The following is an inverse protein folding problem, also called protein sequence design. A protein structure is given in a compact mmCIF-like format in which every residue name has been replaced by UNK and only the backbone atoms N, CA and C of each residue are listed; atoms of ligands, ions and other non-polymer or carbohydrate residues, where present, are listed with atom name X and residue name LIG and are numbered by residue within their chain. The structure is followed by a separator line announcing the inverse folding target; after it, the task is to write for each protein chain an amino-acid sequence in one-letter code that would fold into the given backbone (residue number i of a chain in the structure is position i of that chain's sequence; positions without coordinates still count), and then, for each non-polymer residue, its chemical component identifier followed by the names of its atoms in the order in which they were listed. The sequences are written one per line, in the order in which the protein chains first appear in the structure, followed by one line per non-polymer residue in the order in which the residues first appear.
data_IF_107030964410
#
_entry.id   IF_107030964410
#
_cell.length_a   1.000
_cell.length_b   1.000
_cell.length_c   1.000
_cell.angle_alpha   90.00
_cell.angle_beta   90.00
_cell.angle_gamma   90.00
#
_symmetry.space_group_name_H-M   'P 1'
#
loop_
_entity.id
_entity.type
_entity.pdbx_description
1 polymer ?
#
# COMPACT_ATOMS: atom_id res chain seq x y z
N UNK A 1 19.19 13.62 -10.48
CA UNK A 1 18.69 12.61 -11.60
C UNK A 1 17.69 13.36 -12.56
N UNK A 2 17.68 12.53 -14.29
CA UNK A 2 16.89 12.56 -15.00
C UNK A 2 15.42 12.47 -15.19
N UNK A 3 14.32 13.27 -15.98
CA UNK A 3 13.10 13.04 -15.50
C UNK A 3 12.84 11.40 -16.04
N UNK A 4 13.46 11.23 -16.54
CA UNK A 4 13.40 9.73 -17.21
C UNK A 4 13.47 9.05 -16.34
N UNK A 5 14.81 8.89 -15.39
CA UNK A 5 15.41 7.85 -14.75
C UNK A 5 14.45 8.03 -13.80
N UNK A 6 13.95 8.44 -13.48
CA UNK A 6 12.74 9.08 -12.02
C UNK A 6 11.46 8.34 -12.41
N UNK A 7 10.84 9.20 -13.66
CA UNK A 7 9.88 7.95 -14.24
C UNK A 7 10.23 6.53 -14.00
N UNK A 8 11.23 6.28 -14.86
CA UNK A 8 11.96 4.51 -14.60
C UNK A 8 11.56 3.94 -13.39
N UNK A 9 12.08 4.57 -12.54
CA UNK A 9 12.35 4.26 -11.26
C UNK A 9 10.80 3.98 -10.73
N UNK A 10 10.18 5.33 -10.47
CA UNK A 10 8.49 5.26 -10.01
C UNK A 10 8.04 4.32 -10.85
N UNK A 11 7.50 4.04 -12.17
CA UNK A 11 6.98 2.62 -12.70
C UNK A 11 7.14 1.21 -12.58
N UNK A 12 8.77 0.98 -12.35
CA UNK A 12 9.71 -0.10 -11.83
C UNK A 12 8.74 -0.35 -10.33
N UNK A 13 8.73 0.57 -9.33
CA UNK A 13 8.81 0.41 -7.82
C UNK A 13 7.31 -0.19 -7.97
N UNK A 14 6.61 0.74 -8.66
CA UNK A 14 5.32 0.58 -8.54
C UNK A 14 5.00 -0.81 -8.82
N UNK A 15 5.46 -1.24 -10.16
CA UNK A 15 5.01 -2.29 -10.61
C UNK A 15 5.67 -3.91 -9.60
N UNK A 16 6.75 -3.38 -9.15
CA UNK A 16 7.33 -4.57 -7.96
C UNK A 16 6.02 -4.34 -7.10
N UNK A 17 5.99 -3.25 -6.35
CA UNK A 17 4.41 -3.11 -5.62
C UNK A 17 3.34 -3.74 -5.30
N UNK A 18 2.77 -3.82 -6.86
CA UNK A 18 1.70 -4.36 -7.38
C UNK A 18 1.96 -5.73 -7.50
N UNK A 19 2.81 -6.01 -7.76
CA UNK A 19 3.44 -7.89 -7.21
C UNK A 19 3.22 -8.14 -6.11
N UNK A 20 3.77 -7.36 -5.06
CA UNK A 20 3.35 -8.12 -3.50
C UNK A 20 2.43 -7.87 -3.27
N UNK A 21 1.62 -6.98 -3.69
CA UNK A 21 -0.17 -7.10 -3.48
C UNK A 21 -0.95 -8.05 -3.81
N UNK A 22 -0.31 -8.35 -5.33
CA UNK A 22 -1.47 -9.26 -5.78
C UNK A 22 -0.77 -10.57 -4.82
N UNK A 23 0.48 -11.25 -4.61
CA UNK A 23 0.74 -12.02 -3.85
C UNK A 23 -0.41 -12.43 -2.57
N UNK A 24 -0.14 -11.12 -1.86
CA UNK A 24 -1.04 -11.52 -0.19
C UNK A 24 -2.32 -11.95 -1.02
N UNK A 25 -3.20 -10.84 -1.74
CA UNK A 25 -4.14 -11.17 -2.42
C UNK A 25 -4.82 -12.51 -2.57
N UNK A 26 -3.86 -12.86 -3.82
CA UNK A 26 -3.63 -14.29 -4.09
C UNK A 26 -3.39 -15.12 -3.08
N UNK A 27 -2.41 -15.23 -1.74
CA UNK A 27 -2.47 -16.39 -1.06
C UNK A 27 -3.65 -16.33 -0.35
N UNK A 28 -5.07 -15.19 -0.11
CA UNK A 28 -6.09 -15.66 0.74
C UNK A 28 -5.74 -15.95 2.18
N UNK A 29 -4.88 -15.16 2.27
CA UNK A 29 -4.86 -15.02 3.92
C UNK A 29 -4.73 -13.58 4.77
N UNK A 30 -6.11 -12.70 3.86
CA UNK A 30 -6.05 -10.97 4.43
C UNK A 30 -5.68 -10.08 3.23
N UNK A 31 -5.94 -9.08 3.86
CA UNK A 31 -5.43 -8.07 2.83
C UNK A 31 -4.61 -6.88 3.66
N UNK A 32 -4.19 -6.21 3.10
CA UNK A 32 -3.72 -4.82 3.64
C UNK A 32 -5.20 -3.89 4.09
N UNK A 33 -4.90 -2.48 5.16
CA UNK A 33 -5.58 -2.34 5.72
C UNK A 33 -6.63 -0.91 5.00
N UNK A 34 -5.98 -0.82 3.74
CA UNK A 34 -6.82 0.28 2.98
C UNK A 34 -7.83 -0.80 1.70
N UNK A 35 -7.22 -1.54 1.33
CA UNK A 35 -8.24 -2.73 0.51
C UNK A 35 -9.16 -3.41 1.85
N UNK A 36 -8.79 -3.44 2.95
CA UNK A 36 -9.95 -3.98 3.80
C UNK A 36 -11.18 -3.44 4.17
N UNK A 37 -10.43 -1.86 4.10
CA UNK A 37 -11.45 -0.79 4.60
C UNK A 37 -12.51 -0.50 3.08
N UNK A 38 -11.91 -0.76 1.94
CA UNK A 38 -12.87 -0.28 0.79
C UNK A 38 -13.54 -1.75 0.75
N UNK A 39 -13.40 -2.39 1.16
CA UNK A 39 -14.23 -3.94 1.24
C UNK A 39 -15.39 -3.84 1.37
N UNK A 40 -14.97 -3.64 2.91
CA UNK A 40 -16.06 -3.90 4.31
C UNK A 40 -16.71 -2.30 3.60
N UNK A 41 -16.37 -0.72 3.42
CA UNK A 41 -17.52 -0.05 2.80
C UNK A 41 -18.27 -0.09 1.93
N UNK A 42 -17.71 -0.62 0.74
CA UNK A 42 -18.35 -1.86 -0.37
C UNK A 42 -19.47 -2.78 0.10
N UNK A 43 -19.08 -3.60 0.92
CA UNK A 43 -20.46 -4.44 1.40
C UNK A 43 -21.64 -3.71 2.32
N UNK A 44 -20.75 -2.72 3.35
CA UNK A 44 -21.78 -2.12 4.02
C UNK A 44 -22.68 -1.31 3.52
N UNK A 45 -22.46 -0.16 2.78
CA UNK A 45 -22.88 0.63 1.34
C UNK A 45 -23.91 0.11 0.07
N UNK A 46 -23.61 -1.05 0.02
CA UNK A 46 -24.17 -1.67 -1.12
C UNK A 46 -23.57 -0.81 -2.93
N UNK A 47 -22.21 -0.65 -2.34
CA UNK A 47 -21.55 0.05 -3.76
C UNK A 47 -20.63 -0.54 -3.92
N UNK A 48 -20.64 -0.27 -5.32
CA UNK A 48 -19.37 -0.94 -5.96
C UNK A 48 -17.66 -0.77 -5.63
N UNK A 49 -17.22 -1.54 -5.33
CA UNK A 49 -15.45 -1.02 -5.25
C UNK A 49 -14.56 -0.13 -5.26
N UNK A 50 -14.70 -0.15 -6.99
CA UNK A 50 -13.75 0.61 -7.41
C UNK A 50 -14.66 2.11 -7.29
N UNK A 51 -15.63 2.48 -6.65
CA UNK A 51 -16.13 3.85 -6.23
C UNK A 51 -15.59 4.08 -5.11
N UNK A 52 -16.02 2.97 -3.95
CA UNK A 52 -15.45 3.19 -2.91
C UNK A 52 -13.97 3.76 -2.95
N UNK A 53 -13.05 2.80 -3.64
CA UNK A 53 -11.52 2.91 -4.00
C UNK A 53 -11.81 4.73 -4.32
N UNK A 54 -11.99 4.83 -5.17
CA UNK A 54 -11.62 6.08 -5.52
C UNK A 54 -12.10 7.28 -4.64
N UNK A 55 -13.57 7.20 -4.29
CA UNK A 55 -13.63 7.98 -3.06
C UNK A 55 -12.87 7.92 -2.20
N UNK A 56 -12.57 7.19 -1.17
CA UNK A 56 -11.39 7.07 -0.08
C UNK A 56 -10.42 7.23 -0.74
N UNK A 57 -9.67 7.08 -1.54
CA UNK A 57 -8.32 7.66 -1.96
C UNK A 57 -8.35 8.80 -2.37
N UNK A 58 -9.06 9.87 -3.15
CA UNK A 58 -9.10 11.15 -3.20
C UNK A 58 -9.28 11.73 -1.69
N UNK A 59 -10.26 11.00 -0.56
CA UNK A 59 -10.02 11.90 0.81
C UNK A 59 -8.80 11.36 1.62
N UNK A 60 -8.26 10.19 1.50
CA UNK A 60 -6.94 10.25 1.68
C UNK A 60 -5.23 11.51 1.54
N UNK A 61 -6.09 11.59 0.18
CA UNK A 61 -5.19 12.38 -0.71
C UNK A 61 -5.28 13.66 -0.47
N UNK A 62 -6.34 14.17 0.19
CA UNK A 62 -7.16 15.52 0.08
C UNK A 62 -6.87 15.95 1.44
N UNK A 63 -6.50 14.76 2.42
CA UNK A 63 -6.47 14.73 3.74
C UNK A 63 -4.94 15.23 3.88
N UNK A 64 -3.93 14.62 2.84
CA UNK A 64 -2.39 14.87 3.26
C UNK A 64 -2.40 15.81 3.13
N UNK A 65 -3.07 16.88 1.70
CA UNK A 65 -2.47 17.54 1.11
C UNK A 65 -3.27 19.12 2.48
N UNK A 66 -4.44 18.36 3.08
CA UNK A 66 -4.69 19.49 4.14
C UNK A 66 -3.93 19.85 5.19
N UNK A 67 -2.83 18.78 5.45
CA UNK A 67 -1.57 19.13 6.22
C UNK A 67 -0.48 19.05 5.78
N UNK A 68 -0.36 19.11 4.26
CA UNK A 68 0.88 20.02 3.86
C UNK A 68 1.38 19.35 2.61
N UNK A 69 1.17 17.93 3.03
CA UNK A 69 1.47 16.73 1.73
C UNK A 69 0.89 17.19 0.78
N UNK A 70 1.61 17.80 -0.60
CA UNK A 70 1.29 18.10 -1.96
C UNK A 70 1.04 16.99 -2.87
N UNK A 71 -0.22 16.37 -3.86
CA UNK A 71 0.02 15.50 -4.30
C UNK A 71 0.99 15.60 -5.46
N UNK A 72 0.95 14.17 -6.23
CA UNK A 72 2.40 14.40 -6.83
C UNK A 72 2.18 13.63 -8.38
N UNK A 73 3.09 13.20 -9.00
CA UNK A 73 2.88 12.12 -10.17
C UNK A 73 2.92 11.16 -9.29
N UNK A 74 3.55 10.40 -8.58
CA UNK A 74 2.90 9.42 -7.83
C UNK A 74 1.84 8.77 -7.40
N UNK A 75 1.05 9.88 -6.75
CA UNK A 75 -0.11 9.90 -6.79
C UNK A 75 -1.21 9.53 -6.91
N UNK A 76 -1.11 9.50 -8.38
CA UNK A 76 -1.71 9.04 -9.34
C UNK A 76 -1.12 7.88 -10.24
N UNK A 77 0.28 7.60 -10.47
CA UNK A 77 0.83 6.23 -11.08
C UNK A 77 1.16 5.27 -10.51
N UNK A 78 1.31 5.64 -8.99
CA UNK A 78 0.94 4.42 -8.10
C UNK A 78 -0.44 3.27 -8.03
N UNK A 79 -1.37 4.25 -8.18
CA UNK A 79 -2.54 3.47 -7.96
C UNK A 79 -2.76 2.62 -9.35
N UNK A 80 -2.61 3.30 -10.98
CA UNK A 80 -3.02 3.18 -11.79
C UNK A 80 -1.98 1.68 -12.17
N UNK A 81 -0.78 1.87 -11.84
CA UNK A 81 0.50 1.18 -12.16
C UNK A 81 0.55 -0.12 -11.39
N UNK A 82 0.27 -0.40 -10.15
CA UNK A 82 -0.08 -1.27 -8.99
C UNK A 82 -1.98 -1.91 -9.63
N UNK A 83 -2.90 -1.34 -9.99
CA UNK A 83 -3.81 -1.83 -9.92
C UNK A 83 -4.06 -2.55 -11.90
N UNK A 84 -2.98 -2.03 -12.40
CA UNK A 84 -2.82 -2.78 -14.22
C UNK A 84 -2.12 -3.90 -13.36
N UNK A 85 -1.24 -4.12 -12.58
CA UNK A 85 -0.09 -5.21 -12.26
C UNK A 85 -1.15 -6.51 -11.45
N UNK A 86 -1.76 -5.96 -10.55
CA UNK A 86 -2.77 -6.73 -9.38
C UNK A 86 -3.47 -7.36 -10.57
N UNK A 87 -4.51 -6.57 -11.39
CA UNK A 87 -5.54 -7.12 -11.94
C UNK A 87 -4.79 -8.32 -13.03
N UNK A 88 -3.63 -7.95 -13.87
CA UNK A 88 -2.94 -9.00 -14.61
C UNK A 88 -2.48 -10.04 -13.98
N UNK A 89 -2.33 -10.12 -12.70
CA UNK A 89 -1.74 -11.57 -11.90
C UNK A 89 -3.31 -12.32 -11.32
N UNK A 90 -3.62 -11.37 -10.80
CA UNK A 90 -5.18 -11.98 -10.30
C UNK A 90 -5.90 -13.05 -11.47
N UNK A 91 -6.17 -12.28 -12.88
CA UNK A 91 -6.58 -12.80 -13.99
C UNK A 91 -5.53 -14.36 -14.62
N UNK A 92 -4.26 -14.11 -14.34
CA UNK A 92 -2.77 -15.07 -14.59
C UNK A 92 -2.80 -16.13 -13.22
N UNK A 93 -2.67 -16.01 -12.39
CA UNK A 93 -2.78 -16.93 -11.01
C UNK A 93 -4.03 -17.56 -10.39
N UNK A 94 -4.14 -18.49 -10.34
CA UNK A 94 -5.33 -19.41 -9.11
C UNK A 94 -4.95 -18.92 -7.98
N UNK A 95 -5.84 -19.35 -6.90
CA UNK A 95 -5.39 -19.40 -5.24
C UNK A 95 -5.10 -20.67 -5.16
N UNK A 96 -3.88 -21.15 -4.29
CA UNK A 96 -3.37 -21.72 -4.09
C UNK A 96 -3.86 -22.91 -3.05
N UNK A 97 -4.47 -24.21 -3.75
CA UNK A 97 -5.27 -25.10 -2.62
C UNK A 97 -4.41 -25.03 -1.23
N UNK A 98 -3.25 -25.36 -1.61
CA UNK A 98 -2.18 -25.58 -0.11
C UNK A 98 -2.16 -24.35 0.52
N UNK A 99 -2.30 -24.70 1.95
CA UNK A 99 -2.00 -23.70 3.05
C UNK A 99 -0.66 -23.14 3.45
N UNK A 100 0.19 -24.29 3.26
CA UNK A 100 1.79 -23.78 2.91
C UNK A 100 2.05 -23.25 2.06
N UNK A 101 1.42 -23.26 0.77
CA UNK A 101 1.81 -22.35 -0.30
C UNK A 101 1.19 -21.23 -0.14
N UNK A 102 0.34 -21.03 0.41
CA UNK A 102 -0.47 -19.63 0.77
C UNK A 102 0.44 -18.86 1.42
N UNK A 103 1.07 -19.26 2.38
CA UNK A 103 1.42 -18.97 4.08
C UNK A 103 3.64 -18.31 3.14
N UNK A 104 3.85 -19.58 2.27
CA UNK A 104 4.74 -19.14 1.59
C UNK A 104 4.98 -17.77 1.08
N UNK A 105 3.68 -17.90 0.15
CA UNK A 105 3.43 -16.79 -1.01
C UNK A 105 3.19 -15.55 -0.09
N UNK A 106 2.69 -15.43 1.40
CA UNK A 106 2.12 -14.46 2.33
C UNK A 106 3.62 -13.67 2.73
N UNK A 107 4.70 -14.70 3.14
CA UNK A 107 6.13 -14.76 3.53
C UNK A 107 6.96 -13.86 2.73
N UNK A 108 6.85 -14.54 1.27
CA UNK A 108 7.49 -13.58 0.46
C UNK A 108 7.03 -12.26 0.15
N UNK A 109 5.89 -11.74 0.39
CA UNK A 109 4.98 -10.61 0.01
C UNK A 109 5.52 -9.75 0.38
N UNK A 110 5.76 -9.41 1.63
CA UNK A 110 6.59 -8.80 2.84
C UNK A 110 7.68 -8.11 2.46
N UNK A 111 8.84 -8.60 1.71
CA UNK A 111 9.62 -7.91 1.24
C UNK A 111 9.52 -7.35 0.15
N UNK A 112 8.87 -7.83 -0.90
CA UNK A 112 8.40 -7.34 -2.13
C UNK A 112 7.81 -5.94 -2.10
N UNK A 113 6.66 -6.00 -1.19
CA UNK A 113 5.84 -4.96 -0.84
C UNK A 113 6.68 -3.79 -0.39
N UNK A 114 7.59 -4.38 0.41
CA UNK A 114 8.56 -2.94 1.42
C UNK A 114 9.61 -2.65 0.34
N UNK A 115 10.17 -3.42 -0.31
CA UNK A 115 11.30 -2.85 -1.52
C UNK A 115 10.21 -1.57 -2.61
N UNK A 116 8.83 -1.92 -2.90
CA UNK A 116 7.94 -1.29 -3.79
C UNK A 116 7.96 -0.21 -2.99
N UNK A 117 6.91 -0.02 -1.92
CA UNK A 117 7.04 1.27 -1.04
C UNK A 117 7.98 1.94 -1.27
N UNK A 118 8.99 1.31 -0.42
CA UNK A 118 10.10 2.40 -0.42
C UNK A 118 10.70 3.09 -1.42
N UNK A 119 10.64 2.12 -2.59
CA UNK A 119 11.68 2.19 -3.67
C UNK A 119 10.81 3.23 -4.95
N UNK A 120 9.41 3.36 -4.70
CA UNK A 120 8.12 4.85 -5.28
C UNK A 120 8.58 5.52 -3.92
N UNK A 121 8.62 5.86 -3.09
CA UNK A 121 8.29 7.14 -2.18
C UNK A 121 10.11 7.46 -2.17
N UNK A 122 10.98 6.69 -2.08
CA UNK A 122 12.49 7.46 -1.72
C UNK A 122 12.47 8.09 -3.49
N UNK A 123 11.49 8.11 -4.27
CA UNK A 123 12.12 9.16 -6.17
C UNK A 123 10.70 10.45 -6.05
N UNK A 124 10.16 10.28 -4.75
CA UNK A 124 9.70 12.09 -4.65
C UNK A 124 8.95 12.80 -5.31
N UNK A 125 8.29 11.78 -5.93
CA UNK A 125 7.64 11.97 -6.70
C UNK A 125 5.22 11.79 -5.92
N UNK A 126 5.72 11.98 -4.92
CA UNK A 126 4.44 12.15 -3.97
C UNK A 126 3.92 10.49 -4.16
N UNK A 127 3.34 10.88 -2.89
CA UNK A 127 2.71 9.53 -2.40
C UNK A 127 1.38 8.62 -2.86
N UNK A 128 0.86 7.71 -2.93
CA UNK A 128 -0.21 6.82 -2.63
C UNK A 128 -0.98 7.05 -1.47
N UNK A 129 -2.73 7.17 -1.82
CA UNK A 129 -3.62 7.20 -0.86
C UNK A 129 -2.97 6.96 0.55
N UNK A 130 -2.79 5.40 1.04
CA UNK A 130 -2.71 5.41 2.34
C UNK A 130 -0.83 5.50 2.91
N UNK A 131 -0.31 5.32 1.94
CA UNK A 131 1.46 6.05 2.47
C UNK A 131 1.61 7.71 2.39
N UNK A 132 0.47 8.50 1.64
CA UNK A 132 0.29 9.92 1.59
C UNK A 132 -0.42 10.34 3.21
N UNK A 133 -1.38 9.13 3.59
CA UNK A 133 -2.13 9.76 4.86
C UNK A 133 -1.12 9.25 5.48
N UNK A 134 -0.24 8.07 5.72
CA UNK A 134 0.87 8.06 7.04
C UNK A 134 1.77 9.00 6.48
N UNK A 135 2.38 9.41 5.51
CA UNK A 135 3.22 10.24 5.43
C UNK A 135 2.90 12.09 6.27
N UNK A 136 1.55 12.51 6.30
CA UNK A 136 1.20 13.46 6.50
C UNK A 136 1.36 13.73 8.22
N UNK A 137 1.35 12.51 9.01
CA UNK A 137 1.33 12.28 10.38
C UNK A 137 3.14 12.59 10.51
N UNK A 138 4.33 12.95 9.49
CA UNK A 138 5.54 12.38 10.16
C UNK A 138 5.91 13.68 9.58
N UNK A 139 6.32 14.27 10.48
CA UNK A 139 6.25 14.67 12.08
C UNK A 139 4.82 14.92 12.19
N UNK A 140 4.20 14.52 13.51
CA UNK A 140 5.50 13.70 14.89
C UNK A 140 5.30 12.08 15.06
N UNK A 141 4.42 11.77 14.42
CA UNK A 141 4.47 10.43 14.71
C UNK A 141 5.46 10.03 13.21
N UNK A 142 6.85 8.95 13.59
CA UNK A 142 7.93 8.30 12.41
C UNK A 142 6.97 7.35 11.69
N UNK A 143 7.14 7.90 10.34
CA UNK A 143 6.33 6.89 9.40
C UNK A 143 5.87 5.47 9.74
N UNK A 144 6.89 4.85 9.87
CA UNK A 144 6.56 3.20 10.32
C UNK A 144 5.59 3.08 11.27
N UNK A 145 5.01 3.81 12.39
CA UNK A 145 3.75 4.02 13.41
C UNK A 145 3.05 4.82 12.52
N UNK A 146 2.91 5.53 11.95
CA UNK A 146 1.80 6.57 11.43
C UNK A 146 1.22 5.26 10.26
N UNK A 147 1.95 4.41 9.31
CA UNK A 147 1.30 3.89 8.53
C UNK A 147 1.08 2.59 9.12
N UNK A 148 1.36 2.00 10.18
CA UNK A 148 0.92 1.27 11.27
C UNK A 148 -0.39 1.64 11.58
N UNK A 149 -0.81 3.04 11.54
CA UNK A 149 -2.32 3.00 12.41
C UNK A 149 -3.19 3.35 11.23
N UNK A 150 -2.64 4.14 9.80
CA UNK A 150 -3.71 4.04 9.23
C UNK A 150 -4.45 2.61 8.85
N UNK A 151 -3.31 1.40 8.47
CA UNK A 151 -3.61 0.51 8.18
C UNK A 151 -4.50 -0.49 9.38
N UNK A 152 -4.21 -0.35 10.83
CA UNK A 152 -5.06 -0.76 11.64
C UNK A 152 -6.52 0.22 11.45
N UNK A 153 -6.37 1.39 11.32
CA UNK A 153 -7.67 1.57 11.64
C UNK A 153 -8.60 1.71 10.21
N UNK A 154 -7.93 1.46 9.01
CA UNK A 154 -8.49 0.59 7.91
C UNK A 154 -8.97 -0.25 7.72
N UNK A 155 -8.52 -1.50 8.65
CA UNK A 155 -8.49 -2.71 8.89
C UNK A 155 -9.51 -2.76 9.92
N UNK A 156 -9.55 -1.98 11.08
CA UNK A 156 -11.27 -1.92 11.81
C UNK A 156 -12.17 -1.49 11.24
N UNK A 157 -12.03 -0.02 10.74
CA UNK A 157 -13.14 0.07 10.01
C UNK A 157 -13.55 -0.71 9.04
N UNK A 158 -13.27 -1.62 8.11
CA UNK A 158 -14.10 -2.27 6.99
C UNK A 158 -14.20 -3.74 7.66
N UNK A 159 -13.57 -4.18 9.04
CA UNK A 159 -13.99 -5.32 9.69
C UNK A 159 -15.55 -4.74 10.41
N UNK A 160 -15.40 -3.79 10.87
CA UNK A 160 -16.71 -3.39 11.37
C UNK A 160 -17.97 -3.48 10.70
N UNK A 161 -17.36 -2.99 9.54
CA UNK A 161 -18.19 -2.98 7.88
C UNK A 161 -17.91 -4.63 7.48
N UNK A 162 -18.08 -5.16 7.89
CA UNK A 162 -18.42 -6.57 7.48
C UNK A 162 -17.11 -6.97 6.69
N UNK A 163 -16.45 -6.46 6.16
CA UNK A 163 -14.73 -7.61 5.82
C UNK A 163 -14.43 -8.33 6.25
N UNK A 164 -13.56 -9.47 5.95
CA UNK A 164 -12.69 -10.29 6.78
C UNK A 164 -11.60 -10.07 6.79
N UNK A 165 -10.80 -9.89 8.20
CA UNK A 165 -9.32 -9.99 8.40
C UNK A 165 -8.89 -10.94 8.82
N UNK A 166 -7.64 -11.02 7.70
CA UNK A 166 -7.07 -12.34 8.16
C UNK A 166 -5.77 -12.21 8.73
N UNK A 167 -4.48 -13.13 8.85
CA UNK A 167 -3.53 -13.16 9.60
C UNK A 167 -2.55 -12.34 8.37
N UNK A 168 -2.58 -12.05 7.13
CA UNK A 168 -1.63 -11.13 6.35
C UNK A 168 -2.15 -9.47 7.01
N UNK A 169 -3.32 -9.33 7.04
CA UNK A 169 -3.88 -8.33 8.02
C UNK A 169 -2.55 -7.51 8.56
N UNK A 170 -3.05 -8.49 9.76
CA UNK A 170 -2.48 -8.57 10.82
C UNK A 170 -0.86 -7.68 10.50
N UNK A 171 -0.58 -8.62 10.08
CA UNK A 171 1.20 -8.67 9.41
C UNK A 171 1.64 -7.47 8.86
N UNK A 172 0.79 -6.97 7.98
CA UNK A 172 0.81 -5.81 7.17
C UNK A 172 0.61 -4.69 7.96
N UNK A 173 -0.26 -4.50 9.12
CA UNK A 173 -0.40 -3.71 9.99
C UNK A 173 1.23 -3.60 11.47
N UNK A 174 1.55 -4.56 11.17
CA UNK A 174 2.53 -4.67 11.82
C UNK A 174 3.97 -4.57 12.26
N UNK A 175 3.99 -5.27 10.40
CA UNK A 175 5.67 -5.34 10.20
C UNK A 175 5.84 -4.40 8.70
N UNK A 176 4.80 -4.21 7.79
CA UNK A 176 4.95 -3.51 6.79
C UNK A 176 5.43 -2.05 7.02
N UNK A 177 5.02 -1.71 7.74
CA UNK A 177 5.47 0.33 8.20
C UNK A 177 7.11 0.10 8.49
N UNK A 178 7.54 -0.79 9.72
CA UNK A 178 8.97 -1.01 9.74
C UNK A 178 9.51 -1.54 8.73
N UNK A 179 9.39 -2.72 8.36
CA UNK A 179 10.40 -2.97 6.81
C UNK A 179 10.76 -1.78 6.21
N UNK A 180 9.41 -0.91 5.45
CA UNK A 180 10.36 0.33 4.94
C UNK A 180 10.77 1.25 5.05
N UNK A 181 10.58 1.64 6.19
CA UNK A 181 11.87 2.16 7.38
C UNK A 181 12.96 1.65 6.98
N UNK A 182 13.02 -0.04 7.72
CA UNK A 182 14.25 -0.34 7.75
C UNK A 182 15.22 -0.50 6.44
N UNK A 183 14.36 -0.55 5.34
CA UNK A 183 15.04 -0.51 3.98
C UNK A 183 15.19 0.82 3.78
N UNK A 184 14.70 1.84 4.07
CA UNK A 184 14.88 3.06 3.46
C UNK A 184 16.07 3.40 4.17
N UNK A 185 16.28 3.15 5.70
CA UNK A 185 17.32 3.40 6.38
C UNK A 185 19.00 2.58 6.49
N UNK A 186 18.60 1.71 5.39
CA UNK A 186 19.74 0.39 4.98
C UNK A 186 20.63 0.69 4.02
N UNK A 187 19.51 1.25 3.17
CA UNK A 187 19.79 1.93 1.24
C UNK A 187 19.11 2.75 0.71
N UNK A 188 20.70 3.59 0.65
CA UNK A 188 20.81 4.92 0.36
C UNK A 188 19.49 5.37 -1.17
N UNK A 189 19.80 4.31 -2.01
CA UNK A 189 18.88 3.90 -3.29
C UNK A 189 17.49 4.43 -2.76
N UNK A 190 17.01 3.74 -1.52
CA UNK A 190 15.21 3.55 -0.63
C UNK A 190 14.94 5.15 -0.01
N UNK A 191 16.22 5.22 0.29
CA UNK A 191 15.95 7.08 0.98
C UNK A 191 14.99 8.11 1.16
N UNK A 192 14.06 7.95 2.29
CA UNK A 192 12.92 8.73 1.82
C UNK A 192 13.08 9.82 2.29
N UNK A 193 13.09 10.90 1.64
CA UNK A 193 13.39 12.20 2.67
C UNK A 193 12.10 12.75 2.73
N UNK A 194 12.22 13.03 4.23
CA UNK A 194 11.12 13.49 4.97
C UNK A 194 11.33 14.90 5.13
N UNK A 195 9.92 15.73 5.44
CA UNK A 195 9.90 17.01 5.67
C UNK A 195 10.89 17.34 6.98
N UNK A 196 11.37 18.21 6.80
CA UNK A 196 11.94 18.53 7.97
C UNK A 196 11.04 19.90 8.71
#
# INVERSE_FOLDING_TARGET
MSVVSQLVRLVVSCAILGVGVAMILIAALGSDGYSTMINGLSIALDVEFWIVNLVVGIALVLMAWARGLRPGLGTITQPLVVGFVVSGLLDAFAEPDAWWARVGLLVLAFPVLAVGVAGYLAVDAGAGPTEAAALAFDPPVPFRWSYSVVQAGGALLGWACGAAVGPGTLLVIFLLGPLVDLLSARFSLLSIERAG
#
